data_IF_281813666093
#
_entry.id   IF_281813666093
#
_cell.length_a   1.000
_cell.length_b   1.000
_cell.length_c   1.000
_cell.angle_alpha   90.00
_cell.angle_beta   90.00
_cell.angle_gamma   90.00
#
_symmetry.space_group_name_H-M   'P 1'
#
loop_
_entity.id
_entity.type
_entity.pdbx_description
1 polymer ?
#
# COMPACT_ATOMS: atom_id res chain seq x y z
N UNK A 1 -4.46 22.73 -52.73
CA UNK A 1 -5.73 22.34 -52.21
C UNK A 1 -4.97 21.24 -51.18
N UNK A 2 -4.43 21.74 -50.12
CA UNK A 2 -3.86 20.71 -49.28
C UNK A 2 -4.63 20.51 -48.40
N UNK A 3 -5.03 19.15 -48.45
CA UNK A 3 -6.12 18.92 -47.06
C UNK A 3 -5.23 18.18 -45.70
N UNK A 4 -4.92 19.28 -45.04
CA UNK A 4 -4.45 18.67 -43.55
C UNK A 4 -5.43 17.98 -42.95
N UNK A 5 -5.58 16.74 -43.21
CA UNK A 5 -6.22 15.54 -42.39
C UNK A 5 -5.02 15.09 -41.76
N UNK A 6 -3.92 15.82 -40.60
CA UNK A 6 -3.33 14.74 -39.70
C UNK A 6 -3.62 15.13 -38.85
N UNK A 7 -5.00 14.50 -38.04
CA UNK A 7 -5.84 13.86 -36.95
C UNK A 7 -4.33 13.14 -35.98
N UNK A 8 -4.07 13.55 -35.30
CA UNK A 8 -2.61 12.60 -34.77
C UNK A 8 -3.13 11.28 -34.69
N UNK A 9 -2.59 10.19 -34.73
CA UNK A 9 -3.25 8.73 -34.87
C UNK A 9 -2.87 9.01 -33.40
N UNK A 10 -3.95 8.83 -32.52
CA UNK A 10 -3.55 8.12 -30.95
C UNK A 10 -3.31 6.86 -31.06
N UNK A 11 -2.52 6.48 -30.43
CA UNK A 11 -2.04 4.93 -30.04
C UNK A 11 -3.49 4.57 -29.88
N UNK A 12 -3.40 3.26 -30.20
CA UNK A 12 -4.50 2.00 -29.47
C UNK A 12 -4.21 2.21 -27.93
N UNK A 13 -4.52 3.37 -27.25
CA UNK A 13 -4.24 3.27 -25.42
C UNK A 13 -5.50 2.60 -25.36
N UNK A 14 -5.10 1.68 -24.18
CA UNK A 14 -5.98 1.03 -23.53
C UNK A 14 -6.15 1.54 -22.30
N UNK A 15 -7.37 0.64 -21.33
CA UNK A 15 -7.29 0.98 -19.70
C UNK A 15 -5.98 0.87 -19.20
N UNK A 16 -5.94 1.37 -18.08
CA UNK A 16 -4.06 1.25 -17.43
C UNK A 16 -3.19 1.89 -18.15
N UNK A 17 -2.71 2.26 -19.38
CA UNK A 17 -1.97 2.64 -20.11
C UNK A 17 -1.42 4.07 -19.44
N UNK A 18 0.02 4.65 -19.33
CA UNK A 18 0.60 5.93 -18.96
C UNK A 18 0.40 7.06 -20.06
N UNK A 19 -0.39 7.88 -19.50
CA UNK A 19 0.35 9.04 -20.26
C UNK A 19 1.21 10.13 -19.10
N UNK A 20 2.73 10.13 -19.47
CA UNK A 20 3.45 10.87 -19.13
C UNK A 20 3.64 12.40 -19.81
N UNK A 21 3.65 13.43 -18.92
CA UNK A 21 3.88 14.88 -19.34
C UNK A 21 4.49 16.04 -18.84
N UNK A 22 4.65 17.20 -19.15
CA UNK A 22 4.92 18.20 -17.94
C UNK A 22 4.09 19.13 -17.60
N UNK A 23 3.79 19.17 -16.47
CA UNK A 23 2.88 20.36 -15.64
C UNK A 23 3.52 21.13 -15.01
N UNK A 24 3.70 22.58 -15.49
CA UNK A 24 4.23 23.64 -14.55
C UNK A 24 3.54 23.61 -13.15
N UNK A 25 2.54 23.02 -12.69
CA UNK A 25 2.04 22.56 -11.74
C UNK A 25 2.44 21.66 -10.53
N UNK A 26 2.81 21.12 -11.24
CA UNK A 26 3.23 19.47 -10.77
C UNK A 26 4.93 20.43 -9.86
N UNK A 27 5.20 19.51 -8.33
CA UNK A 27 6.57 20.13 -7.91
C UNK A 27 7.20 19.39 -8.15
N UNK A 28 7.13 17.92 -8.70
CA UNK A 28 8.12 17.13 -8.98
C UNK A 28 9.04 17.49 -9.86
N UNK A 29 10.44 16.88 -9.27
CA UNK A 29 11.30 17.62 -10.47
C UNK A 29 11.24 16.65 -11.93
N UNK A 30 11.67 17.54 -13.06
CA UNK A 30 11.89 16.80 -14.25
C UNK A 30 12.47 15.62 -14.10
N UNK A 31 12.07 14.49 -14.80
CA UNK A 31 13.19 13.43 -15.32
C UNK A 31 13.43 13.60 -16.98
N UNK A 32 14.55 12.57 -17.10
CA UNK A 32 15.34 12.68 -18.25
C UNK A 32 14.40 12.73 -19.72
N UNK A 33 13.17 12.46 -19.50
CA UNK A 33 11.93 12.61 -20.59
C UNK A 33 11.60 13.85 -20.69
N UNK A 34 12.11 14.65 -19.66
CA UNK A 34 11.07 15.92 -19.63
C UNK A 34 9.94 16.18 -19.01
N UNK A 35 9.61 14.97 -18.79
CA UNK A 35 8.39 14.99 -17.80
C UNK A 35 8.17 15.36 -16.44
N UNK A 36 7.13 15.41 -15.86
CA UNK A 36 7.74 15.60 -13.66
C UNK A 36 6.17 15.21 -13.69
N UNK A 37 5.15 14.64 -14.20
CA UNK A 37 3.65 14.62 -14.27
C UNK A 37 3.22 13.29 -15.50
N UNK A 38 2.92 12.18 -13.98
CA UNK A 38 1.70 11.08 -15.18
C UNK A 38 0.39 11.03 -14.74
N UNK A 39 -0.50 10.47 -15.78
CA UNK A 39 -1.71 10.24 -15.19
C UNK A 39 -1.92 8.68 -15.71
N UNK A 40 -2.65 7.92 -15.28
CA UNK A 40 -3.53 6.49 -15.44
C UNK A 40 -4.37 6.66 -16.43
N UNK A 41 -4.92 6.48 -17.46
CA UNK A 41 -5.73 6.38 -17.94
C UNK A 41 -7.03 5.51 -18.03
N UNK A 42 -8.28 5.77 -17.77
CA UNK A 42 -8.90 4.88 -17.15
C UNK A 42 -10.42 4.61 -17.70
N UNK A 43 -10.83 5.42 -18.52
CA UNK A 43 -11.38 4.92 -19.50
C UNK A 43 -11.66 6.08 -20.78
N UNK A 44 -12.80 6.10 -21.63
CA UNK A 44 -12.95 6.92 -22.68
C UNK A 44 -12.43 8.29 -22.73
N UNK A 45 -12.95 8.87 -21.46
CA UNK A 45 -13.29 10.18 -21.11
C UNK A 45 -12.25 10.46 -20.48
N UNK A 46 -11.18 10.21 -20.16
CA UNK A 46 -9.44 10.45 -19.67
C UNK A 46 -8.99 9.36 -18.91
N UNK A 47 -7.87 10.10 -18.46
CA UNK A 47 -6.72 10.12 -17.50
C UNK A 47 -7.02 10.63 -16.30
N UNK A 48 -6.65 9.87 -14.40
CA UNK A 48 -6.61 10.21 -13.58
C UNK A 48 -5.17 10.80 -13.06
N UNK A 49 -4.56 11.79 -12.82
CA UNK A 49 -3.39 12.68 -12.04
C UNK A 49 -3.81 12.89 -10.35
N UNK A 50 -2.61 12.77 -9.93
CA UNK A 50 -2.56 13.62 -8.90
C UNK A 50 -2.22 15.10 -9.11
N UNK A 51 -2.57 15.56 -8.52
CA UNK A 51 -2.16 17.26 -8.48
C UNK A 51 -2.50 17.74 -7.11
N UNK A 52 -1.06 18.32 -6.72
CA UNK A 52 -1.41 18.24 -4.94
C UNK A 52 -1.46 17.56 -4.14
N UNK A 53 -2.41 18.29 -3.65
CA UNK A 53 -3.34 16.97 -2.65
C UNK A 53 -4.56 16.43 -3.20
N UNK A 54 -4.81 16.03 -4.58
CA UNK A 54 -5.80 15.49 -5.31
C UNK A 54 -5.54 14.50 -5.94
N UNK A 55 -6.75 13.89 -6.45
CA UNK A 55 -6.52 13.20 -7.42
C UNK A 55 -7.90 13.71 -8.57
N UNK A 56 -7.19 14.41 -10.13
CA UNK A 56 -7.96 15.13 -10.76
C UNK A 56 -8.36 13.98 -11.84
N UNK A 57 -9.16 13.97 -12.54
CA UNK A 57 -9.57 13.55 -14.23
C UNK A 57 -8.96 14.79 -14.91
N UNK A 58 -8.04 14.22 -15.86
CA UNK A 58 -7.51 14.91 -17.24
C UNK A 58 -8.02 14.75 -18.47
N UNK A 59 -9.40 15.51 -18.78
CA UNK A 59 -10.32 14.83 -20.32
C UNK A 59 -8.88 14.92 -21.85
N UNK A 60 -9.20 13.79 -22.31
CA UNK A 60 -8.32 13.80 -23.44
C UNK A 60 -8.06 15.12 -24.24
N UNK A 61 -9.26 15.52 -23.97
CA UNK A 61 -8.89 17.12 -25.22
C UNK A 61 -7.90 18.00 -24.30
N UNK A 62 -7.69 17.94 -23.20
CA UNK A 62 -7.01 18.35 -22.27
C UNK A 62 -5.46 17.92 -22.28
N UNK A 63 -5.29 16.84 -22.13
CA UNK A 63 -4.28 15.73 -22.44
C UNK A 63 -3.13 15.83 -23.27
N UNK A 64 -4.13 16.00 -24.52
CA UNK A 64 -3.52 15.78 -25.84
C UNK A 64 -2.73 16.88 -25.73
N UNK A 65 -2.94 18.17 -25.45
CA UNK A 65 -2.45 19.80 -25.52
C UNK A 65 -1.27 19.75 -24.64
N UNK A 66 -0.74 18.97 -23.65
CA UNK A 66 0.10 18.95 -22.56
C UNK A 66 1.64 18.96 -23.35
N UNK A 67 2.23 19.73 -22.95
CA UNK A 67 3.96 19.85 -23.46
C UNK A 67 4.06 18.40 -22.78
N UNK A 68 5.33 17.71 -24.02
CA UNK A 68 6.13 17.00 -23.81
C UNK A 68 5.24 15.34 -23.63
N UNK A 69 4.14 15.25 -24.43
CA UNK A 69 3.28 14.24 -23.81
C UNK A 69 3.78 13.29 -24.62
N UNK A 70 3.75 11.81 -23.83
CA UNK A 70 4.00 10.58 -23.95
C UNK A 70 3.44 9.31 -23.86
N UNK A 71 3.15 8.40 -24.27
CA UNK A 71 2.31 7.62 -24.02
C UNK A 71 2.92 5.74 -23.85
N UNK A 72 2.86 5.32 -22.71
CA UNK A 72 3.59 4.11 -22.30
C UNK A 72 2.48 3.45 -21.99
N UNK A 73 2.19 2.12 -22.83
CA UNK A 73 1.89 0.95 -22.51
C UNK A 73 1.81 0.43 -21.29
N UNK A 74 0.87 -0.22 -20.83
CA UNK A 74 1.06 -0.63 -19.15
C UNK A 74 1.79 -2.36 -19.81
N UNK A 75 2.64 -3.00 -19.04
CA UNK A 75 2.67 -4.25 -19.34
C UNK A 75 2.35 -5.56 -18.81
N UNK A 76 0.76 -4.82 -17.91
CA UNK A 76 0.30 -5.90 -17.56
C UNK A 76 -1.53 -6.31 -18.44
N UNK A 77 -0.98 -6.32 -19.32
CA UNK A 77 -2.12 -6.59 -20.40
C UNK A 77 -3.66 -7.54 -19.61
N UNK A 78 -3.75 -8.03 -19.51
CA UNK A 78 -4.20 -9.03 -19.17
C UNK A 78 -5.13 -8.60 -17.73
N UNK A 79 -4.51 -7.35 -17.16
CA UNK A 79 -5.05 -6.45 -15.53
C UNK A 79 -5.62 -5.34 -15.64
N UNK A 80 -5.34 -4.69 -17.08
CA UNK A 80 -5.43 -3.35 -17.55
C UNK A 80 -7.14 -2.66 -16.82
N UNK A 81 -8.04 -3.50 -17.17
CA UNK A 81 -9.60 -3.08 -16.64
C UNK A 81 -9.55 -3.26 -15.46
N UNK A 82 -8.95 -4.07 -14.66
CA UNK A 82 -9.02 -4.01 -13.09
C UNK A 82 -7.97 -2.91 -12.42
N UNK A 83 -7.09 -3.02 -12.91
CA UNK A 83 -6.12 -1.65 -12.89
C UNK A 83 -7.08 -0.46 -12.63
N UNK A 84 -7.38 0.03 -13.86
CA UNK A 84 -8.20 1.32 -14.51
C UNK A 84 -9.31 1.02 -12.70
N UNK A 85 -10.03 0.43 -12.81
CA UNK A 85 -11.14 -0.02 -12.27
C UNK A 85 -10.64 0.35 -10.40
N UNK A 86 -9.78 -0.13 -10.16
CA UNK A 86 -8.83 0.16 -9.03
C UNK A 86 -8.87 1.87 -9.02
N UNK A 87 -8.56 2.37 -9.75
CA UNK A 87 -8.18 4.38 -9.39
C UNK A 87 -9.18 4.76 -9.58
N UNK A 88 -10.31 4.23 -10.29
CA UNK A 88 -11.81 5.05 -10.26
C UNK A 88 -12.24 4.86 -8.92
N UNK A 89 -11.93 3.49 -8.23
CA UNK A 89 -12.99 3.13 -7.32
C UNK A 89 -12.13 4.30 -6.13
N UNK A 90 -10.46 4.81 -6.03
CA UNK A 90 -9.82 5.55 -5.32
C UNK A 90 -9.43 6.92 -5.31
N UNK A 91 -10.63 7.40 -6.81
CA UNK A 91 -10.24 9.11 -6.89
C UNK A 91 -10.52 9.84 -5.34
N UNK A 92 -10.97 9.39 -4.63
CA UNK A 92 -11.60 10.48 -3.27
C UNK A 92 -10.16 10.12 -2.36
N UNK A 93 -9.68 8.93 -2.61
CA UNK A 93 -8.48 8.56 -1.54
C UNK A 93 -7.14 8.43 -1.93
N UNK A 94 -6.80 9.91 -2.18
CA UNK A 94 -5.44 10.26 -2.47
C UNK A 94 -4.04 9.02 -2.02
N UNK A 95 -4.47 8.89 -0.62
CA UNK A 95 -3.47 8.10 0.06
C UNK A 95 -3.27 6.69 -0.77
N UNK A 96 -4.65 5.71 -0.99
CA UNK A 96 -4.73 4.95 -1.58
C UNK A 96 -4.51 4.56 -3.61
N UNK A 97 -4.85 5.49 -3.89
CA UNK A 97 -4.53 6.07 -5.33
C UNK A 97 -2.81 6.00 -5.52
N UNK A 98 -1.91 6.95 -4.92
CA UNK A 98 -0.45 7.00 -4.42
C UNK A 98 -0.40 5.43 -4.12
N UNK A 99 -1.03 4.95 -3.13
CA UNK A 99 -0.75 3.36 -2.84
C UNK A 99 -0.43 2.52 -4.33
N UNK A 100 -1.65 2.72 -4.94
CA UNK A 100 -1.93 2.02 -6.20
C UNK A 100 -0.57 2.20 -6.93
N UNK A 101 -0.26 3.46 -7.48
CA UNK A 101 0.33 4.09 -8.55
C UNK A 101 2.09 3.27 -7.99
N UNK A 102 2.18 3.38 -6.99
CA UNK A 102 3.59 2.45 -6.49
C UNK A 102 3.44 0.89 -6.22
N UNK A 103 2.36 0.57 -6.41
CA UNK A 103 2.27 -0.37 -6.20
C UNK A 103 2.40 -1.66 -7.74
N UNK A 104 1.60 -0.42 -8.62
CA UNK A 104 2.03 -0.55 -10.26
C UNK A 104 3.27 -0.89 -10.64
N UNK A 105 4.08 0.42 -10.09
CA UNK A 105 5.42 0.50 -10.67
C UNK A 105 6.55 -0.44 -9.83
N UNK A 106 6.06 -1.73 -8.67
CA UNK A 106 6.85 -2.04 -8.04
C UNK A 106 6.68 -3.49 -8.42
N UNK A 107 5.41 -3.57 -9.66
CA UNK A 107 4.89 -4.70 -10.31
C UNK A 107 3.78 -5.56 -8.94
N UNK A 108 3.45 -5.02 -7.97
CA UNK A 108 2.82 -5.63 -6.99
C UNK A 108 1.11 -5.76 -7.40
N UNK A 109 0.35 -6.68 -7.96
CA UNK A 109 -0.84 -6.04 -8.77
C UNK A 109 -2.00 -6.93 -7.43
N UNK A 110 -1.64 -7.22 -6.34
CA UNK A 110 -2.66 -7.72 -5.87
C UNK A 110 -3.86 -6.80 -5.13
N UNK A 111 -3.54 -5.94 -4.95
CA UNK A 111 -4.48 -4.56 -4.81
C UNK A 111 -5.56 -4.22 -6.19
N UNK A 112 -4.94 -4.30 -7.31
CA UNK A 112 -5.74 -4.60 -8.56
C UNK A 112 -6.66 -6.17 -8.42
N UNK A 113 -6.00 -6.97 -8.18
CA UNK A 113 -7.11 -8.58 -8.45
C UNK A 113 -8.42 -8.03 -7.55
N UNK A 114 -8.26 -7.49 -6.11
CA UNK A 114 -9.04 -7.37 -5.18
C UNK A 114 -10.13 -5.99 -5.38
N UNK A 115 -9.22 -5.39 -6.04
CA UNK A 115 -10.14 -3.67 -6.43
C UNK A 115 -9.98 -3.18 -4.77
N UNK A 116 -9.03 -3.29 -4.23
CA UNK A 116 -8.90 -2.53 -2.71
C UNK A 116 -7.55 -2.21 -2.26
N UNK A 117 -6.79 -1.32 -1.82
CA UNK A 117 -5.67 -1.63 -1.23
C UNK A 117 -5.15 -3.14 -0.03
N UNK A 118 -6.71 -2.85 1.09
CA UNK A 118 -6.33 -3.86 1.67
C UNK A 118 -7.20 -5.20 1.94
N UNK A 119 -7.36 -6.34 1.74
CA UNK A 119 -7.51 -7.40 1.46
C UNK A 119 -9.46 -7.71 2.64
N UNK A 120 -10.14 -7.75 2.50
CA UNK A 120 -11.03 -8.37 3.42
C UNK A 120 -10.87 -9.08 4.22
N UNK A 121 -10.91 -8.86 5.66
CA UNK A 121 -11.30 -9.54 7.05
C UNK A 121 -11.95 -10.82 6.39
N UNK A 122 -10.72 -12.07 6.73
CA UNK A 122 -11.27 -13.09 7.17
C UNK A 122 -12.70 -13.42 7.49
N UNK A 123 -13.70 -14.27 7.64
CA UNK A 123 -15.10 -14.83 8.31
C UNK A 123 -14.58 -16.30 8.73
N UNK A 124 -14.94 -16.57 9.50
CA UNK A 124 -14.99 -18.31 10.26
C UNK A 124 -16.35 -18.53 10.44
N UNK A 125 -16.58 -19.64 9.78
CA UNK A 125 -18.21 -20.43 10.03
C UNK A 125 -17.60 -21.71 11.35
N UNK A 126 -16.76 -22.10 11.74
CA UNK A 126 -16.21 -22.65 12.80
C UNK A 126 -14.45 -22.30 13.30
N UNK A 127 -14.50 -22.57 14.82
CA UNK A 127 -13.29 -22.85 15.46
C UNK A 127 -12.08 -23.66 14.80
N UNK A 128 -12.70 -24.85 14.04
CA UNK A 128 -11.55 -25.68 12.96
C UNK A 128 -11.16 -24.85 11.88
N UNK A 129 -12.09 -24.01 11.48
CA UNK A 129 -11.44 -23.21 10.43
C UNK A 129 -10.33 -22.29 10.50
N UNK A 130 -11.02 -21.34 11.39
CA UNK A 130 -10.30 -20.27 12.20
C UNK A 130 -8.70 -20.81 12.66
N UNK A 131 -8.78 -22.29 13.40
CA UNK A 131 -7.62 -22.89 13.73
C UNK A 131 -6.45 -23.22 12.61
N UNK A 132 -7.05 -23.70 11.11
CA UNK A 132 -6.36 -24.06 10.43
C UNK A 132 -6.18 -22.53 9.28
N UNK A 133 -6.96 -22.01 9.64
CA UNK A 133 -6.66 -20.79 8.56
C UNK A 133 -5.39 -20.05 9.84
N UNK A 134 -4.84 -20.09 10.92
CA UNK A 134 -4.15 -20.19 11.64
C UNK A 134 -2.84 -20.43 12.10
N UNK A 135 -3.24 -22.25 11.41
CA UNK A 135 -1.56 -23.00 11.28
C UNK A 135 -1.39 -22.65 10.12
N UNK A 136 -2.27 -22.61 9.09
CA UNK A 136 -1.62 -21.96 7.68
C UNK A 136 -0.99 -20.44 7.84
N UNK A 137 -1.41 -19.41 8.42
CA UNK A 137 -0.58 -18.41 8.56
C UNK A 137 1.02 -18.69 9.02
N UNK A 138 0.79 -19.28 10.38
CA UNK A 138 2.32 -19.62 10.72
C UNK A 138 3.10 -20.55 10.05
N UNK A 139 2.74 -21.17 9.34
CA UNK A 139 3.57 -22.15 8.28
C UNK A 139 3.65 -21.22 7.19
N UNK A 140 3.09 -20.61 6.63
CA UNK A 140 3.30 -19.34 5.44
C UNK A 140 4.24 -18.33 5.87
N UNK A 141 4.32 -17.81 7.26
CA UNK A 141 5.26 -17.02 7.38
C UNK A 141 6.72 -17.14 7.91
N UNK A 142 7.56 -16.07 7.09
CA UNK A 142 8.69 -16.57 7.16
C UNK A 142 9.90 -15.33 7.88
N UNK A 143 10.86 -15.46 8.50
CA UNK A 143 11.72 -14.30 9.13
C UNK A 143 11.47 -13.03 7.96
N UNK A 144 11.48 -11.80 8.89
CA UNK A 144 11.36 -10.70 8.16
C UNK A 144 10.11 -10.04 7.56
N UNK A 145 9.03 -11.14 7.46
CA UNK A 145 7.80 -10.76 7.56
C UNK A 145 6.98 -9.71 8.07
N UNK A 146 6.32 -8.89 7.88
CA UNK A 146 5.72 -7.56 8.57
C UNK A 146 4.22 -8.14 8.99
N UNK A 147 3.90 -8.27 10.15
CA UNK A 147 2.81 -8.73 11.06
C UNK A 147 2.19 -7.96 11.01
N UNK A 148 0.60 -7.61 10.51
CA UNK A 148 -0.13 -6.20 10.66
C UNK A 148 -1.26 -7.12 11.50
N UNK A 149 -1.93 -6.04 12.82
CA UNK A 149 -3.22 -6.52 13.78
C UNK A 149 -3.90 -5.43 13.47
N UNK A 150 -5.35 -5.72 13.49
CA UNK A 150 -6.78 -5.06 13.71
C UNK A 150 -7.16 -5.42 14.91
N UNK A 151 -7.43 -4.86 15.91
CA UNK A 151 -8.17 -4.86 16.86
C UNK A 151 -9.38 -4.21 16.97
N UNK A 152 -10.39 -4.88 17.13
CA UNK A 152 -11.72 -3.51 17.03
C UNK A 152 -12.57 -3.84 18.78
N UNK A 153 -11.89 -4.63 19.67
CA UNK A 153 -12.14 -4.10 20.87
C UNK A 153 -11.81 -2.54 21.40
N UNK A 154 -10.99 -2.49 21.04
CA UNK A 154 -10.10 -1.20 21.27
C UNK A 154 -10.03 0.53 20.67
N UNK A 155 -10.74 1.19 21.51
CA UNK A 155 -10.91 2.60 21.03
C UNK A 155 -10.06 3.11 20.52
N UNK A 156 -8.12 3.19 20.92
CA UNK A 156 -7.36 3.73 20.38
C UNK A 156 -7.10 2.77 19.16
N UNK A 157 -6.85 1.59 19.08
CA UNK A 157 -6.72 0.51 17.96
C UNK A 157 -7.95 1.43 16.64
N UNK A 158 -8.67 1.25 17.11
CA UNK A 158 -10.06 2.14 16.02
C UNK A 158 -9.72 3.45 15.80
N UNK A 159 -9.04 4.23 16.06
CA UNK A 159 -8.97 5.72 16.02
C UNK A 159 -7.27 5.57 15.22
N UNK A 160 -6.77 4.57 15.43
CA UNK A 160 -5.57 4.63 14.53
C UNK A 160 -5.91 4.19 13.08
N UNK A 161 -6.60 2.68 13.43
CA UNK A 161 -7.30 2.32 11.65
C UNK A 161 -7.78 3.41 11.03
N UNK A 162 -8.69 4.47 11.60
CA UNK A 162 -9.61 5.53 11.26
C UNK A 162 -9.07 6.46 10.73
N UNK A 163 -7.86 7.05 11.38
CA UNK A 163 -7.07 8.47 11.18
C UNK A 163 -6.13 7.57 10.19
N UNK A 164 -5.47 6.55 9.76
CA UNK A 164 -4.97 6.29 8.85
C UNK A 164 -5.24 5.65 7.47
N UNK A 165 -6.73 5.80 7.43
CA UNK A 165 -7.39 5.19 6.43
C UNK A 165 -7.51 4.22 6.02
N UNK A 166 -7.28 2.73 7.38
CA UNK A 166 -7.09 1.43 6.57
C UNK A 166 -7.11 0.90 8.25
N UNK A 167 -7.29 -0.51 7.94
CA UNK A 167 -7.76 -1.80 9.19
C UNK A 167 -6.96 -1.86 10.39
N UNK A 168 -5.35 -1.65 9.79
CA UNK A 168 -4.36 -1.95 10.68
C UNK A 168 -4.12 -0.96 11.53
N UNK A 169 -3.99 -1.48 13.38
CA UNK A 169 -3.57 -0.51 14.26
C UNK A 169 -2.55 -0.90 14.95
N UNK A 170 -1.90 -1.65 14.43
CA UNK A 170 -0.23 -2.39 15.20
C UNK A 170 0.39 -3.38 14.05
N UNK A 171 1.81 -3.17 14.37
CA UNK A 171 2.44 -3.57 13.44
C UNK A 171 4.13 -4.22 14.48
N UNK A 172 3.93 -5.54 13.74
CA UNK A 172 4.91 -6.34 14.68
C UNK A 172 6.17 -7.17 13.40
N UNK A 173 7.22 -7.87 13.44
CA UNK A 173 8.65 -7.82 13.20
C UNK A 173 8.52 -9.45 13.03
N UNK A 174 7.78 -10.47 12.20
CA UNK A 174 7.91 -11.66 12.29
C UNK A 174 9.47 -12.26 12.56
N UNK A 175 9.91 -13.17 13.72
CA UNK A 175 11.40 -13.33 13.60
C UNK A 175 11.48 -15.18 13.39
N UNK A 176 10.44 -16.11 13.15
CA UNK A 176 10.72 -17.21 12.93
C UNK A 176 10.00 -17.83 14.45
N UNK A 177 9.63 -19.12 14.05
CA UNK A 177 9.36 -20.31 14.77
C UNK A 177 8.11 -19.77 15.76
N UNK A 178 7.12 -19.18 15.09
CA UNK A 178 5.90 -18.43 15.93
C UNK A 178 6.31 -17.19 16.94
N UNK A 179 7.55 -16.96 16.47
CA UNK A 179 7.89 -15.52 17.37
C UNK A 179 7.71 -14.16 16.86
N UNK A 180 7.24 -13.38 17.16
CA UNK A 180 7.19 -11.87 16.96
C UNK A 180 8.23 -10.73 18.16
N UNK A 181 8.57 -9.67 17.44
CA UNK A 181 8.98 -8.53 18.03
C UNK A 181 8.18 -7.48 17.53
N UNK A 182 8.00 -6.41 18.58
CA UNK A 182 6.62 -5.97 18.46
C UNK A 182 7.46 -4.12 19.30
N UNK A 183 6.85 -3.61 19.24
CA UNK A 183 7.06 -2.05 20.08
C UNK A 183 5.57 -1.79 20.34
N UNK A 184 5.37 -1.69 21.60
CA UNK A 184 3.64 -1.35 22.64
C UNK A 184 4.10 -0.38 23.60
N UNK A 185 2.92 0.21 23.91
CA UNK A 185 3.22 1.49 24.96
C UNK A 185 4.10 1.18 25.85
N UNK A 186 4.88 -0.10 26.86
CA UNK A 186 5.34 -0.58 27.55
C UNK A 186 6.90 -0.71 27.34
N UNK A 187 6.94 -0.06 25.98
CA UNK A 187 8.49 -0.88 25.58
C UNK A 187 8.58 -1.96 24.41
N UNK A 188 9.65 -2.50 24.32
CA UNK A 188 9.80 -3.28 23.59
C UNK A 188 9.24 -4.69 24.01
N UNK A 189 8.72 -5.75 23.02
CA UNK A 189 8.16 -7.10 23.37
C UNK A 189 8.48 -8.06 22.31
N UNK A 190 9.02 -9.38 22.80
CA UNK A 190 9.24 -10.61 22.23
C UNK A 190 8.40 -11.73 22.73
N UNK A 191 7.69 -12.50 22.03
CA UNK A 191 6.58 -13.49 22.36
C UNK A 191 6.32 -13.65 21.74
N UNK A 192 5.49 -15.52 21.71
CA UNK A 192 4.60 -16.32 20.98
C UNK A 192 3.13 -15.42 20.36
N UNK A 193 3.24 -15.29 18.73
CA UNK A 193 2.10 -14.70 17.94
C UNK A 193 0.95 -15.38 18.33
N UNK A 194 0.50 -17.16 18.94
CA UNK A 194 -0.15 -17.71 19.11
C UNK A 194 -0.94 -16.56 20.81
N UNK A 195 0.16 -16.65 21.73
CA UNK A 195 -0.18 -16.24 22.79
C UNK A 195 -0.50 -14.54 22.81
N UNK A 196 -0.07 -14.28 21.94
CA UNK A 196 -0.39 -12.49 21.74
C UNK A 196 -1.87 -12.24 21.34
N UNK A 197 -1.83 -12.72 20.21
CA UNK A 197 -2.87 -12.59 19.21
C UNK A 197 -4.01 -13.59 18.58
N UNK A 198 -3.49 -14.74 18.98
CA UNK A 198 -5.06 -15.62 18.61
C UNK A 198 -6.41 -15.75 19.17
N UNK A 199 -6.83 -15.00 18.24
CA UNK A 199 -8.33 -15.05 18.62
C UNK A 199 -9.35 -14.46 17.63
N UNK A 200 -10.39 -14.70 17.24
CA UNK A 200 -11.56 -14.31 16.29
C UNK A 200 -11.65 -13.34 16.76
N UNK A 201 -11.49 -12.56 17.47
CA UNK A 201 -11.63 -10.60 17.86
C UNK A 201 -10.42 -10.36 17.16
N UNK A 202 -9.35 -11.05 16.86
CA UNK A 202 -8.65 -10.31 16.48
C UNK A 202 -8.09 -10.86 15.14
N UNK A 203 -8.37 -9.72 14.12
CA UNK A 203 -7.16 -10.17 12.83
C UNK A 203 -5.87 -9.52 13.02
N UNK A 204 -5.28 -10.85 12.08
CA UNK A 204 -3.59 -10.77 11.71
C UNK A 204 -3.52 -11.04 10.54
N UNK A 205 -2.72 -10.00 9.67
CA UNK A 205 -2.41 -10.57 7.99
C UNK A 205 -0.74 -10.50 8.31
N UNK A 206 -0.19 -10.98 8.03
CA UNK A 206 1.10 -11.04 7.47
C UNK A 206 1.38 -10.64 5.60
N UNK A 207 2.27 -9.66 6.13
CA UNK A 207 2.58 -8.74 4.63
C UNK A 207 4.32 -9.16 4.84
N UNK A 208 4.86 -9.30 3.21
CA UNK A 208 6.13 -9.50 2.85
C UNK A 208 6.56 -8.11 1.69
N UNK A 209 7.94 -7.61 1.82
CA UNK A 209 8.48 -6.61 1.01
C UNK A 209 8.76 -7.27 -0.32
N UNK A 210 8.21 -6.81 -1.56
CA UNK A 210 7.99 -7.56 -2.39
C UNK A 210 9.82 -8.12 -2.64
N UNK A 211 10.75 -7.34 -2.20
CA UNK A 211 12.05 -7.18 -2.24
C UNK A 211 12.96 -8.74 -1.44
N UNK A 212 11.80 -9.37 -0.60
CA UNK A 212 12.00 -10.42 0.49
C UNK A 212 11.35 -11.48 -0.01
N UNK A 213 10.83 -11.46 -1.32
CA UNK A 213 9.90 -12.67 -1.90
C UNK A 213 11.24 -13.85 -2.13
N UNK A 214 12.09 -12.99 -3.05
CA UNK A 214 13.10 -13.80 -3.85
C UNK A 214 13.91 -14.55 -2.47
N UNK A 215 14.28 -13.37 -1.22
CA UNK A 215 15.18 -13.93 -0.35
C UNK A 215 15.24 -14.34 0.53
N UNK A 216 15.46 -15.49 0.79
CA UNK A 216 15.11 -15.95 2.77
C UNK A 216 15.98 -15.40 3.53
N UNK A 217 15.84 -14.95 4.91
CA UNK A 217 16.25 -14.51 5.94
C UNK A 217 16.15 -15.09 7.19
N UNK A 218 17.35 -15.50 7.94
CA UNK A 218 17.64 -16.19 9.05
C UNK A 218 16.88 -16.01 10.20
N UNK A 219 16.30 -16.28 11.06
CA UNK A 219 15.56 -15.60 12.38
C UNK A 219 16.58 -14.79 13.00
N UNK A 220 17.98 -14.91 13.10
CA UNK A 220 18.72 -14.06 13.59
C UNK A 220 19.24 -12.72 12.94
N UNK A 221 19.07 -12.82 11.62
CA UNK A 221 18.88 -11.78 10.69
C UNK A 221 17.39 -11.14 10.47
N UNK A 222 16.43 -10.88 11.10
CA UNK A 222 15.53 -10.60 11.80
C UNK A 222 15.20 -9.89 13.19
N UNK A 223 16.14 -10.91 14.10
CA UNK A 223 16.18 -10.18 15.65
C UNK A 223 17.27 -9.26 15.37
N UNK A 224 18.17 -8.79 14.58
CA UNK A 224 18.73 -7.93 14.55
C UNK A 224 18.42 -6.97 14.04
N UNK A 225 17.74 -6.93 13.05
CA UNK A 225 17.21 -5.88 12.01
C UNK A 225 16.48 -5.37 12.55
N UNK A 226 15.20 -6.07 13.71
CA UNK A 226 14.43 -5.76 14.20
C UNK A 226 14.86 -4.75 15.83
N UNK A 227 16.26 -5.35 16.55
CA UNK A 227 16.75 -4.92 17.16
C UNK A 227 17.57 -3.52 17.37
N UNK A 228 17.42 -3.31 15.66
CA UNK A 228 18.59 -2.38 15.42
C UNK A 228 17.41 -1.00 14.89
N UNK A 229 16.23 -1.49 14.71
CA UNK A 229 15.19 -0.83 14.49
C UNK A 229 14.98 -0.03 15.30
N UNK A 230 14.66 -1.12 17.03
CA UNK A 230 14.14 -0.91 18.14
C UNK A 230 15.03 0.05 18.60
N UNK A 231 15.94 -0.17 18.44
CA UNK A 231 17.14 1.15 19.10
C UNK A 231 16.91 2.69 19.16
N UNK A 232 15.73 3.24 17.92
CA UNK A 232 15.72 4.31 17.84
C UNK A 232 14.28 4.82 18.82
N UNK A 233 13.50 3.67 18.96
CA UNK A 233 12.44 3.71 20.05
C UNK A 233 12.57 3.31 21.29
N UNK A 234 13.77 2.77 21.90
CA UNK A 234 14.41 2.43 23.67
C UNK A 234 13.05 2.41 24.19
N UNK A 235 13.08 3.43 24.47
CA UNK A 235 11.59 3.96 25.34
C UNK A 235 10.27 4.05 25.37
N UNK A 236 9.74 3.07 24.50
CA UNK A 236 8.81 2.77 23.90
C UNK A 236 7.82 4.24 23.40
N UNK A 237 6.50 4.07 23.18
CA UNK A 237 6.20 4.99 22.43
C UNK A 237 4.76 5.88 23.28
N UNK A 238 5.26 7.00 23.38
CA UNK A 238 4.37 7.87 24.31
C UNK A 238 2.89 8.45 23.35
N UNK A 239 1.71 7.78 24.01
CA UNK A 239 0.66 7.76 23.79
C UNK A 239 0.30 9.44 22.52
N UNK A 240 0.43 10.21 23.42
CA UNK A 240 0.60 11.43 22.75
C UNK A 240 1.34 11.53 21.30
N UNK A 241 2.00 11.05 21.75
CA UNK A 241 3.08 10.99 20.12
C UNK A 241 1.90 10.40 18.91
N UNK A 242 1.30 9.24 18.86
CA UNK A 242 0.83 8.38 18.82
C UNK A 242 -0.67 8.55 18.08
N UNK A 243 -1.12 9.26 18.79
CA UNK A 243 -2.43 10.31 18.41
C UNK A 243 -1.78 11.31 17.57
N UNK A 244 -0.67 12.04 17.55
CA UNK A 244 0.06 13.07 16.60
C UNK A 244 0.26 12.25 15.48
N UNK A 245 1.05 11.49 15.61
CA UNK A 245 0.98 10.65 14.21
C UNK A 245 -0.16 10.26 13.10
N UNK A 246 -1.25 9.72 13.80
CA UNK A 246 -2.40 9.53 13.32
C UNK A 246 -2.79 11.20 13.24
N UNK A 247 -2.90 11.95 13.70
CA UNK A 247 -3.44 13.18 13.20
C UNK A 247 -2.34 14.16 12.04
N UNK A 248 -1.08 13.22 11.78
CA UNK A 248 -0.47 13.95 10.96
C UNK A 248 -0.61 13.56 10.03
N UNK A 249 -1.41 12.05 9.87
CA UNK A 249 -1.39 10.86 8.55
C UNK A 249 -3.17 11.47 8.60
N UNK A 250 -3.70 11.46 9.50
CA UNK A 250 -5.02 12.44 8.13
C UNK A 250 -4.80 14.03 7.51
N UNK A 251 -3.61 14.39 8.20
CA UNK A 251 -3.59 15.62 7.04
C UNK A 251 -2.31 15.38 5.86
N UNK A 252 -2.63 13.85 5.82
CA UNK A 252 -1.78 13.11 4.15
C UNK A 252 -0.21 13.38 4.36
N UNK A 253 0.17 13.69 5.76
CA UNK A 253 1.46 13.33 6.14
C UNK A 253 1.94 11.80 6.60
N UNK A 254 1.87 10.85 5.39
CA UNK A 254 2.37 9.39 5.63
C UNK A 254 3.78 9.25 5.40
N UNK A 255 4.65 9.91 5.24
CA UNK A 255 5.73 9.98 5.14
C UNK A 255 6.89 9.54 5.85
N UNK A 256 6.31 9.21 7.13
CA UNK A 256 7.16 8.78 7.74
C UNK A 256 6.57 6.95 8.44
N UNK A 257 6.88 5.98 8.11
CA UNK A 257 6.24 4.48 8.34
C UNK A 257 6.13 4.52 10.37
N UNK A 258 5.72 5.68 10.77
CA UNK A 258 5.34 5.99 12.48
C UNK A 258 4.17 5.47 12.59
N UNK A 259 3.43 4.78 11.48
CA UNK A 259 1.77 4.33 11.83
C UNK A 259 2.01 2.86 10.66
N UNK A 260 1.23 1.75 10.81
CA UNK A 260 0.93 0.55 10.44
C UNK A 260 0.47 0.48 9.19
N UNK A 261 -0.63 1.51 8.70
CA UNK A 261 -0.92 1.36 7.68
C UNK A 261 -0.02 1.88 6.36
N UNK A 262 0.71 2.92 6.71
CA UNK A 262 2.15 3.73 6.10
C UNK A 262 2.58 2.66 5.24
N UNK A 263 2.75 1.54 5.95
CA UNK A 263 3.84 0.93 5.63
C UNK A 263 2.90 0.56 4.02
N UNK A 264 2.09 -0.06 4.23
CA UNK A 264 1.03 -0.26 3.32
C UNK A 264 0.86 0.64 2.04
N UNK A 265 1.17 1.73 2.20
CA UNK A 265 1.08 2.87 1.32
C UNK A 265 1.97 2.95 0.42
N UNK A 266 3.21 2.20 1.14
CA UNK A 266 4.65 2.34 -0.01
C UNK A 266 4.66 1.20 -1.35
N UNK A 267 3.10 0.92 -1.52
CA UNK A 267 2.92 0.03 -2.36
C UNK A 267 3.83 -1.66 -2.41
N UNK A 268 5.13 -1.72 -1.52
CA UNK A 268 5.97 -2.94 -2.27
C UNK A 268 5.40 -4.06 -0.98
N UNK A 269 4.49 -4.48 -0.19
CA UNK A 269 4.29 -5.32 0.66
C UNK A 269 3.22 -6.07 0.01
N UNK A 270 2.78 -7.33 -0.09
CA UNK A 270 2.52 -7.96 -0.62
C UNK A 270 1.86 -9.26 0.58
N UNK A 271 0.47 -9.40 0.97
CA UNK A 271 -0.15 -10.42 1.57
C UNK A 271 0.01 -11.52 1.48
N UNK A 272 0.34 -12.41 2.40
CA UNK A 272 0.99 -13.58 2.00
C UNK A 272 -0.09 -14.79 2.95
N UNK A 273 -0.24 -14.14 4.40
CA UNK A 273 -1.56 -15.13 4.79
C UNK A 273 -2.19 -13.85 5.31
N UNK A 274 -3.20 -14.54 6.10
CA UNK A 274 -4.20 -13.92 7.36
C UNK A 274 -4.72 -14.96 8.16
N UNK A 275 -5.67 -14.47 9.46
CA UNK A 275 -5.95 -15.37 10.46
C UNK A 275 -7.12 -14.23 11.00
#
# INVERSE_FOLDING_TARGET
MITESSDPQIPELGPADIALYFDRQCQRPVDETGCNQWAIIVDEHGALARRRSRVTRVPWEALLKMPELHFRSNPYDDHRDRIARFFLNHVKLHDHFEAGEKALLQGNLQPFEWGHLFPCRPTYVSDSEFDRAWSDLLVTARPMDTIFIAREVDILSRLIAWTTQGPFSHVATYLGDGEIWESVTSGLRRGKLSDLYKSRRIWVAVYRHIQHIEREFSSDEAERTATDAAAKYKDGYNWFQAVRHGLMSFRGAHEDAEVPNSFLYRGSWVLIAQA
#
